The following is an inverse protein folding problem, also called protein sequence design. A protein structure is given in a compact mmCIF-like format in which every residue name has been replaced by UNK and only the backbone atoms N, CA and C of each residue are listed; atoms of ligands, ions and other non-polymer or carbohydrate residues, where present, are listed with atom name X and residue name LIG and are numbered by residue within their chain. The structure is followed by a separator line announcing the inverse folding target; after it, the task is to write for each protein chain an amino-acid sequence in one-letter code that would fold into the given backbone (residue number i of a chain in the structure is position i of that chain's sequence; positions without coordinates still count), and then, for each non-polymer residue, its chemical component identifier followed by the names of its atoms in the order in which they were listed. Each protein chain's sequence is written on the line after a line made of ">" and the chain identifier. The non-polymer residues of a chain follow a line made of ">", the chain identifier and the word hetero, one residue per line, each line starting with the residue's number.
data_IF_726013661570
#
_entry.id   IF_726013661570
#
_cell.length_a   1.000
_cell.length_b   1.000
_cell.length_c   1.000
_cell.angle_alpha   90.00
_cell.angle_beta   90.00
_cell.angle_gamma   90.00
#
_symmetry.space_group_name_H-M   'P 1'
#
loop_
_entity.id
_entity.type
_entity.pdbx_description
1 polymer ?
#
# COMPACT_ATOMS: atom_id res chain seq x y z
N UNK A 1 2.52 -10.65 31.53
CA UNK A 1 3.42 -10.40 30.38
C UNK A 1 3.06 -9.37 29.39
N UNK A 2 2.00 -9.73 28.39
CA UNK A 2 1.52 -8.15 27.54
C UNK A 2 1.22 -7.04 28.56
N UNK A 3 0.76 -7.15 29.62
CA UNK A 3 0.07 -6.10 30.33
C UNK A 3 1.46 -5.20 31.17
N UNK A 4 1.98 -5.75 31.12
CA UNK A 4 3.46 -5.64 32.12
C UNK A 4 4.52 -5.22 31.07
N UNK A 5 4.50 -5.41 30.29
CA UNK A 5 6.15 -5.25 29.03
C UNK A 5 5.66 -4.70 28.26
N UNK A 6 4.17 -4.46 26.89
CA UNK A 6 4.01 -3.87 25.91
C UNK A 6 4.91 -4.95 24.71
N UNK A 7 5.44 -5.69 24.87
CA UNK A 7 6.73 -6.59 24.36
C UNK A 7 6.16 -7.98 23.26
N UNK A 8 4.55 -8.03 23.26
CA UNK A 8 4.00 -9.10 22.81
C UNK A 8 3.03 -8.74 21.95
N UNK A 9 3.33 -9.09 20.94
CA UNK A 9 2.39 -9.81 19.98
C UNK A 9 1.20 -10.87 19.39
N UNK A 10 0.42 -10.21 18.78
CA UNK A 10 -0.91 -11.62 18.87
C UNK A 10 -1.03 -11.77 17.09
N UNK A 11 -1.10 -13.03 16.99
CA UNK A 11 -1.35 -13.20 15.36
C UNK A 11 -2.24 -14.23 15.28
N UNK A 12 -3.08 -14.46 14.01
CA UNK A 12 -4.77 -15.37 14.42
C UNK A 12 -4.26 -16.96 13.94
N UNK A 13 -4.04 -17.63 14.93
CA UNK A 13 -3.68 -19.01 14.75
C UNK A 13 -4.93 -19.31 13.84
N UNK A 14 -6.04 -19.25 13.88
CA UNK A 14 -7.30 -19.86 13.37
C UNK A 14 -7.87 -19.73 12.01
N UNK A 15 -6.89 -18.47 12.05
CA UNK A 15 -6.89 -18.33 10.13
C UNK A 15 -5.84 -18.80 9.93
N UNK A 16 -4.23 -18.93 10.08
CA UNK A 16 -3.11 -19.12 9.64
C UNK A 16 -3.18 -20.69 9.40
N UNK A 17 -3.62 -21.42 10.76
CA UNK A 17 -3.64 -22.88 10.60
C UNK A 17 -4.14 -23.58 9.44
N UNK A 18 -5.40 -22.91 9.02
CA UNK A 18 -6.01 -23.72 7.76
C UNK A 18 -5.32 -23.65 6.27
N UNK A 19 -4.63 -22.52 6.20
CA UNK A 19 -3.78 -22.25 5.63
C UNK A 19 -2.49 -22.82 5.24
N UNK A 20 -1.25 -22.67 6.39
CA UNK A 20 -0.27 -23.22 6.43
C UNK A 20 0.02 -24.06 6.84
N UNK A 21 -0.78 -24.81 8.17
CA UNK A 21 -0.76 -25.70 8.83
C UNK A 21 -0.11 -25.69 9.91
N UNK A 22 0.21 -26.73 11.00
CA UNK A 22 0.30 -26.42 12.35
C UNK A 22 1.90 -26.38 12.75
N UNK A 23 2.62 -26.30 11.85
CA UNK A 23 4.40 -26.08 11.93
C UNK A 23 4.51 -25.10 10.78
N UNK A 24 4.00 -23.92 11.03
CA UNK A 24 4.29 -21.96 10.48
C UNK A 24 4.76 -21.60 11.73
N UNK A 25 5.80 -20.46 10.93
CA UNK A 25 6.48 -19.67 11.66
C UNK A 25 5.83 -18.44 11.26
N UNK A 26 5.82 -17.07 12.45
CA UNK A 26 6.35 -15.91 11.70
C UNK A 26 7.23 -15.44 11.59
N UNK A 27 7.60 -14.83 10.34
CA UNK A 27 8.31 -14.24 9.66
C UNK A 27 8.36 -12.55 9.56
N UNK A 28 9.35 -11.84 10.07
CA UNK A 28 9.23 -10.41 10.38
C UNK A 28 8.40 -10.05 11.18
N UNK A 29 6.98 -9.65 10.71
CA UNK A 29 6.06 -9.11 11.38
C UNK A 29 4.84 -9.78 11.77
N UNK A 30 4.64 -10.06 10.64
CA UNK A 30 3.02 -10.54 10.33
C UNK A 30 2.93 -12.10 9.15
N UNK A 31 4.03 -12.00 8.39
CA UNK A 31 4.26 -13.02 7.40
C UNK A 31 4.39 -14.62 7.96
N UNK A 32 3.30 -15.43 7.83
CA UNK A 32 3.66 -16.28 8.04
C UNK A 32 3.96 -17.77 6.97
N UNK A 33 4.69 -18.40 6.91
CA UNK A 33 5.45 -19.73 6.30
C UNK A 33 5.56 -20.53 7.05
N UNK A 34 5.55 -21.53 6.57
CA UNK A 34 5.80 -23.44 6.64
C UNK A 34 7.51 -23.33 6.56
N UNK A 35 7.48 -23.95 8.28
CA UNK A 35 8.88 -23.93 8.55
C UNK A 35 9.88 -24.68 7.47
N UNK A 36 11.23 -24.77 7.33
CA UNK A 36 11.82 -25.04 5.92
C UNK A 36 10.96 -25.62 4.90
N UNK A 37 10.21 -25.02 4.82
CA UNK A 37 9.44 -25.29 3.63
C UNK A 37 9.08 -24.05 2.62
N UNK A 38 8.95 -22.56 3.28
CA UNK A 38 8.42 -21.54 2.56
C UNK A 38 9.62 -20.46 2.70
N UNK A 39 9.76 -19.56 1.85
CA UNK A 39 10.24 -18.25 1.78
C UNK A 39 9.64 -17.51 0.98
N UNK A 40 10.06 -16.27 1.70
CA UNK A 40 9.51 -14.85 1.05
C UNK A 40 10.33 -13.96 0.51
N UNK A 41 10.19 -13.77 -0.91
CA UNK A 41 11.34 -12.44 -1.45
C UNK A 41 10.24 -11.65 -0.74
N UNK A 42 10.86 -10.49 -0.20
CA UNK A 42 10.62 -9.63 0.41
C UNK A 42 10.79 -8.35 -0.20
N UNK A 43 9.82 -8.04 -0.36
CA UNK A 43 8.75 -6.93 -1.24
C UNK A 43 9.06 -5.23 -0.46
N UNK A 44 9.35 -4.73 0.25
CA UNK A 44 8.53 -3.79 0.90
C UNK A 44 7.80 -3.01 0.85
N UNK A 45 7.14 -2.18 0.64
CA UNK A 45 5.87 -1.15 -0.07
C UNK A 45 5.74 -0.20 -1.21
N UNK A 46 4.67 -0.40 -1.49
CA UNK A 46 4.43 0.76 -2.12
C UNK A 46 3.26 1.69 -1.48
N UNK A 47 3.52 3.12 -1.67
CA UNK A 47 3.13 3.88 -1.21
C UNK A 47 1.62 4.54 -1.98
N UNK A 48 0.79 4.11 -1.72
CA UNK A 48 -0.71 4.13 -2.68
C UNK A 48 -1.71 4.93 -2.10
N UNK A 49 -0.85 6.32 -1.07
CA UNK A 49 -1.59 7.75 -0.41
C UNK A 49 -1.20 8.59 -2.17
N UNK A 50 0.21 8.24 -2.08
CA UNK A 50 0.94 9.11 -3.07
C UNK A 50 0.61 8.54 -4.76
N UNK A 51 0.40 7.39 -4.82
CA UNK A 51 -0.60 7.37 -5.97
C UNK A 51 -2.14 7.75 -6.60
N UNK A 52 -2.85 8.17 -5.25
CA UNK A 52 -4.05 8.49 -5.66
C UNK A 52 -3.52 10.61 -6.04
N UNK A 53 -2.40 10.89 -5.25
CA UNK A 53 -2.16 12.36 -5.59
C UNK A 53 -1.83 12.45 -7.01
N UNK A 54 -0.71 11.39 -7.81
CA UNK A 54 -0.47 11.04 -8.58
C UNK A 54 -1.82 11.12 -9.45
N UNK A 55 -2.46 10.28 -9.47
CA UNK A 55 -4.16 10.25 -10.19
C UNK A 55 -4.55 11.39 -10.34
N UNK A 56 -4.75 12.45 -9.37
CA UNK A 56 -5.40 13.93 -8.95
C UNK A 56 -4.76 14.63 -9.99
N UNK A 57 -3.06 14.91 -10.63
CA UNK A 57 -2.19 15.43 -10.92
C UNK A 57 -1.85 15.30 -12.33
N UNK A 58 -2.42 13.93 -12.77
CA UNK A 58 -2.54 13.77 -14.14
C UNK A 58 -0.84 13.36 -14.28
N UNK A 59 -0.60 12.40 -13.21
CA UNK A 59 0.77 11.37 -12.90
C UNK A 59 1.89 12.63 -12.84
N UNK A 60 1.62 13.89 -12.60
CA UNK A 60 2.34 14.81 -12.06
C UNK A 60 3.63 14.58 -10.02
N UNK A 61 3.97 14.51 -9.77
CA UNK A 61 4.59 14.61 -8.52
C UNK A 61 3.68 15.93 -7.44
N UNK A 62 3.55 16.20 -6.84
CA UNK A 62 3.00 17.29 -6.34
C UNK A 62 4.20 17.99 -5.14
N UNK A 63 5.21 17.51 -5.32
CA UNK A 63 6.18 18.39 -4.33
C UNK A 63 7.58 18.83 -5.47
N UNK A 64 8.03 17.97 -6.46
CA UNK A 64 8.92 18.19 -7.27
C UNK A 64 8.37 18.85 -8.32
N UNK A 65 7.24 17.92 -8.80
CA UNK A 65 6.35 18.62 -10.22
C UNK A 65 7.46 18.34 -11.40
N UNK A 66 7.43 17.06 -11.05
CA UNK A 66 7.98 15.58 -11.92
C UNK A 66 6.88 14.78 -12.67
N UNK A 67 6.58 14.64 -13.91
CA UNK A 67 6.28 13.78 -14.58
C UNK A 67 6.97 12.48 -13.57
N UNK A 68 6.26 11.36 -13.25
CA UNK A 68 6.12 10.38 -12.56
C UNK A 68 5.41 9.10 -13.22
N UNK A 69 4.08 9.41 -13.94
CA UNK A 69 3.37 7.91 -14.28
C UNK A 69 2.80 8.85 -15.76
N UNK A 70 3.04 8.29 -16.85
CA UNK A 70 2.80 8.79 -18.11
C UNK A 70 1.66 8.14 -18.17
N UNK A 71 0.92 9.47 -18.84
CA UNK A 71 -0.94 8.98 -19.53
C UNK A 71 -1.30 9.34 -18.89
N UNK A 72 -1.62 9.70 -17.78
CA UNK A 72 -2.98 10.03 -17.24
C UNK A 72 -3.69 11.76 -16.72
N UNK A 73 -5.19 10.98 -17.76
CA UNK A 73 -5.35 12.59 -18.26
C UNK A 73 -5.85 13.43 -16.83
N UNK A 74 -5.39 14.49 -16.89
CA UNK A 74 -5.99 15.61 -16.61
C UNK A 74 -7.33 15.53 -15.60
N UNK A 75 -7.27 15.83 -14.77
CA UNK A 75 -8.89 15.88 -13.50
C UNK A 75 -9.33 17.53 -14.25
N UNK A 76 -10.45 18.18 -14.62
CA UNK A 76 -10.91 19.12 -14.30
C UNK A 76 -12.08 19.72 -13.96
N UNK A 77 -12.51 20.59 -13.56
CA UNK A 77 -13.40 21.04 -12.24
C UNK A 77 -12.82 21.33 -11.57
N UNK A 78 -13.84 22.13 -10.46
CA UNK A 78 -13.56 22.63 -9.18
C UNK A 78 -13.64 21.68 -7.63
N UNK A 79 -14.67 20.68 -8.38
CA UNK A 79 -15.06 19.75 -7.15
C UNK A 79 -14.50 18.13 -7.61
N UNK A 80 -13.68 17.26 -6.91
CA UNK A 80 -13.33 16.44 -7.27
C UNK A 80 -14.54 15.01 -7.59
N UNK A 81 -14.52 14.74 -8.77
CA UNK A 81 -15.60 13.50 -8.67
C UNK A 81 -15.06 12.08 -8.38
N UNK A 82 -16.14 11.59 -7.97
CA UNK A 82 -15.42 9.70 -6.72
C UNK A 82 -15.13 8.99 -7.83
N UNK A 83 -16.10 8.68 -9.31
CA UNK A 83 -15.93 7.57 -9.83
C UNK A 83 -14.92 8.10 -11.07
N UNK A 84 -14.74 9.66 -11.32
CA UNK A 84 -13.62 10.39 -12.56
C UNK A 84 -12.46 10.34 -11.48
N UNK A 85 -12.07 10.64 -10.56
CA UNK A 85 -10.61 10.32 -9.63
C UNK A 85 -10.31 8.68 -9.79
N UNK A 86 -11.17 7.47 -8.91
CA UNK A 86 -10.86 6.43 -8.90
C UNK A 86 -11.04 5.76 -10.60
N UNK A 87 -11.41 6.14 -11.41
CA UNK A 87 -10.53 5.61 -12.54
C UNK A 87 -9.28 5.81 -12.99
N UNK A 88 -8.97 7.14 -12.81
CA UNK A 88 -7.68 7.28 -12.89
C UNK A 88 -6.40 6.90 -11.96
N UNK A 89 -7.10 6.27 -10.80
CA UNK A 89 -6.44 5.89 -9.55
C UNK A 89 -6.07 4.52 -9.85
N UNK A 90 -6.89 3.58 -10.59
CA UNK A 90 -7.31 2.60 -11.29
C UNK A 90 -5.57 2.68 -12.51
N UNK A 91 -5.95 3.38 -13.06
CA UNK A 91 -4.46 3.40 -14.11
C UNK A 91 -2.70 3.70 -13.64
N UNK A 92 -3.41 4.18 -12.46
CA UNK A 92 -1.44 4.60 -11.69
C UNK A 92 -1.34 3.57 -10.97
N UNK A 93 -2.08 2.72 -10.33
CA UNK A 93 -2.10 1.65 -9.20
C UNK A 93 -1.77 0.49 -10.56
N UNK A 94 -2.44 0.19 -11.62
CA UNK A 94 -1.38 -0.98 -13.00
C UNK A 94 -0.52 -0.14 -12.96
N UNK A 95 -0.11 0.76 -13.36
CA UNK A 95 1.61 1.46 -13.52
C UNK A 95 2.56 0.86 -12.50
N UNK A 96 1.90 1.57 -11.25
CA UNK A 96 2.81 1.24 -9.96
C UNK A 96 2.93 0.03 -9.44
N UNK A 97 1.74 -1.35 -10.20
CA UNK A 97 2.22 -2.66 -9.48
C UNK A 97 3.32 -3.49 -10.71
N UNK A 98 3.09 -2.66 -12.25
CA UNK A 98 3.88 -3.65 -13.07
C UNK A 98 5.38 -2.91 -12.13
N UNK A 99 5.56 -1.52 -12.72
CA UNK A 99 6.71 -1.18 -11.59
C UNK A 99 7.51 -1.87 -10.64
N UNK A 100 6.47 -1.63 -10.06
CA UNK A 100 7.17 -2.92 -8.77
C UNK A 100 7.45 -4.42 -8.84
N UNK A 101 6.73 -5.08 -9.30
CA UNK A 101 7.04 -6.60 -9.80
C UNK A 101 7.81 -6.32 -10.64
N UNK A 102 8.27 -5.16 -11.69
CA UNK A 102 9.51 -6.06 -12.42
C UNK A 102 11.13 -5.10 -11.61
N UNK A 103 10.55 -4.32 -10.37
CA UNK A 103 11.81 -3.87 -9.36
C UNK A 103 12.68 -5.15 -8.58
N UNK A 104 11.27 -5.81 -7.88
CA UNK A 104 10.77 -6.94 -6.95
C UNK A 104 12.02 -7.96 -7.76
N UNK A 105 11.90 -8.62 -9.35
CA UNK A 105 11.97 -9.87 -9.87
C UNK A 105 13.33 -9.01 -10.01
N UNK A 106 13.87 -7.98 -10.24
CA UNK A 106 15.55 -7.92 -10.02
C UNK A 106 16.24 -7.77 -9.43
N UNK A 107 15.59 -7.09 -8.19
CA UNK A 107 16.41 -7.48 -7.13
C UNK A 107 16.45 -9.24 -6.51
N UNK A 108 15.58 -9.56 -6.89
CA UNK A 108 15.46 -11.04 -6.58
C UNK A 108 16.77 -11.69 -7.18
N UNK A 109 16.47 -11.85 -8.48
CA UNK A 109 17.39 -12.21 -9.12
C UNK A 109 18.93 -12.52 -8.84
N UNK A 110 19.19 -10.70 -8.92
CA UNK A 110 20.29 -10.29 -8.29
C UNK A 110 20.84 -10.56 -6.50
N UNK A 111 19.58 -10.96 -5.79
CA UNK A 111 19.74 -11.17 -4.61
C UNK A 111 20.22 -12.72 -4.59
N UNK A 112 19.42 -13.63 -5.33
CA UNK A 112 19.92 -14.85 -5.55
C UNK A 112 21.27 -15.34 -5.94
N UNK A 113 22.13 -14.32 -6.99
CA UNK A 113 22.74 -14.46 -7.42
C UNK A 113 23.90 -14.37 -7.01
N UNK A 114 23.95 -12.91 -6.35
CA UNK A 114 25.17 -12.64 -5.54
C UNK A 114 25.28 -12.77 -3.94
N UNK A 115 23.97 -13.02 -3.11
CA UNK A 115 24.02 -12.52 -1.97
C UNK A 115 23.30 -14.41 -1.58
N UNK A 116 22.75 -15.01 -2.36
CA UNK A 116 22.44 -16.40 -2.01
C UNK A 116 22.58 -16.85 -0.08
N UNK A 117 21.52 -16.95 0.24
CA UNK A 117 21.56 -17.36 2.01
C UNK A 117 21.90 -19.04 2.47
N UNK A 118 23.34 -19.11 1.66
CA UNK A 118 23.29 -20.60 1.64
C UNK A 118 23.01 -21.18 2.93
N UNK A 119 23.52 -20.93 4.10
CA UNK A 119 23.72 -21.39 5.53
C UNK A 119 22.33 -21.33 6.28
N UNK A 120 20.75 -20.89 5.51
CA UNK A 120 19.50 -20.47 6.16
C UNK A 120 19.03 -21.60 4.86
N UNK A 121 19.29 -21.64 3.66
CA UNK A 121 18.60 -22.18 2.30
C UNK A 121 18.74 -23.57 3.04
N UNK A 122 20.34 -24.05 3.44
CA UNK A 122 20.64 -25.49 4.04
C UNK A 122 20.00 -26.40 4.65
N UNK A 123 19.18 -25.22 5.47
CA UNK A 123 18.01 -25.99 5.87
C UNK A 123 16.11 -25.85 5.99
N UNK A 124 16.54 -25.72 4.54
CA UNK A 124 15.17 -25.50 3.73
C UNK A 124 15.30 -27.22 3.12
N UNK A 125 14.02 -27.90 3.00
CA UNK A 125 14.22 -29.10 1.75
C UNK A 125 14.50 -28.28 0.56
N UNK A 126 14.45 -29.48 -0.34
CA UNK A 126 15.42 -29.33 -1.55
C UNK A 126 14.44 -27.95 -2.08
N UNK A 127 13.25 -28.28 -2.60
CA UNK A 127 12.09 -27.76 -3.46
C UNK A 127 11.46 -26.66 -2.23
N UNK A 128 12.04 -25.39 -2.04
CA UNK A 128 11.51 -24.15 -1.33
C UNK A 128 9.86 -23.32 -2.11
N UNK A 129 9.04 -23.08 -1.49
CA UNK A 129 8.03 -22.44 -2.09
C UNK A 129 8.02 -21.24 -1.99
N UNK A 130 8.30 -20.50 -3.07
CA UNK A 130 8.64 -19.08 -3.24
C UNK A 130 7.32 -18.23 -3.16
N UNK A 131 7.21 -17.17 -2.15
CA UNK A 131 6.28 -16.21 -1.57
C UNK A 131 7.24 -14.86 -2.17
N UNK A 132 6.42 -14.01 -2.85
CA UNK A 132 6.67 -12.29 -3.14
C UNK A 132 5.85 -11.37 -2.35
N UNK A 133 6.43 -10.98 -1.30
CA UNK A 133 5.75 -9.99 -0.30
C UNK A 133 5.48 -8.72 -0.49
N UNK A 134 4.51 -8.43 -1.27
CA UNK A 134 4.42 -7.05 -1.63
C UNK A 134 3.84 -6.27 -0.40
N UNK A 135 4.18 -5.03 -0.59
CA UNK A 135 3.68 -4.17 0.88
C UNK A 135 2.57 -3.26 0.05
N UNK A 136 1.96 -2.66 0.87
CA UNK A 136 1.42 -1.04 0.77
C UNK A 136 1.48 -0.41 2.05
N UNK A 137 1.40 1.17 2.04
CA UNK A 137 1.30 1.84 2.65
C UNK A 137 0.16 3.44 2.52
N UNK A 138 -0.21 3.60 3.30
CA UNK A 138 -0.76 4.90 2.89
C UNK A 138 -2.72 4.18 3.19
N UNK A 139 -3.01 3.07 3.74
CA UNK A 139 -4.45 2.66 2.96
C UNK A 139 -5.37 3.52 4.04
N UNK A 140 -5.26 3.85 5.36
CA UNK A 140 -6.22 4.46 5.75
C UNK A 140 -6.36 5.70 5.09
N UNK A 141 -5.30 6.74 4.70
CA UNK A 141 -5.28 7.46 4.04
C UNK A 141 -6.22 7.86 2.85
N UNK A 142 -5.98 6.45 2.02
CA UNK A 142 -6.16 6.50 0.60
C UNK A 142 -7.67 5.87 0.69
N UNK A 143 -8.36 5.33 1.72
CA UNK A 143 -9.70 5.25 2.00
C UNK A 143 -10.28 6.17 2.38
N UNK A 144 -9.88 7.12 3.45
CA UNK A 144 -10.49 8.21 4.48
C UNK A 144 -10.01 9.49 2.79
N UNK A 145 -9.80 9.21 2.08
CA UNK A 145 -9.21 10.29 0.94
C UNK A 145 -10.23 10.20 0.08
N UNK A 146 -10.58 8.68 0.04
CA UNK A 146 -11.68 8.58 -1.89
C UNK A 146 -13.15 8.46 -0.59
N UNK A 147 -13.15 8.38 0.81
CA UNK A 147 -14.67 8.45 1.20
C UNK A 147 -14.87 9.91 1.16
N UNK A 148 -13.99 10.82 1.71
CA UNK A 148 -13.99 12.50 1.28
C UNK A 148 -14.55 12.96 -0.04
N UNK A 149 -13.71 12.39 -0.89
CA UNK A 149 -14.67 12.62 -2.15
C UNK A 149 -15.43 11.97 -2.80
N UNK A 150 -16.09 11.15 -1.90
CA UNK A 150 -17.10 10.25 -2.47
C UNK A 150 -18.50 11.37 -1.19
N UNK A 151 -18.65 11.21 -0.12
CA UNK A 151 -19.24 11.89 0.76
C UNK A 151 -19.39 13.21 1.33
N UNK A 152 -18.26 13.94 0.89
CA UNK A 152 -18.52 15.52 1.11
C UNK A 152 -17.61 16.31 0.06
N UNK A 153 -17.92 17.32 -0.28
CA UNK A 153 -17.26 18.56 -1.31
C UNK A 153 -15.77 18.64 -1.20
N UNK A 154 -15.07 17.94 -1.90
CA UNK A 154 -13.46 18.02 -1.80
C UNK A 154 -12.83 18.95 -2.60
N UNK A 155 -12.36 20.39 -2.85
CA UNK A 155 -11.53 21.39 -4.04
C UNK A 155 -10.66 21.26 -3.98
N UNK A 156 -9.88 21.01 -5.00
CA UNK A 156 -8.30 20.62 -5.32
C UNK A 156 -7.96 22.34 -5.13
N UNK A 157 -6.94 22.83 -4.58
CA UNK A 157 -6.04 24.57 -4.56
C UNK A 157 -5.11 23.77 -5.31
N UNK A 158 -4.90 24.40 -6.30
CA UNK A 158 -3.85 24.52 -7.37
C UNK A 158 -2.85 25.61 -7.47
N UNK A 159 -1.21 25.26 -7.91
CA UNK A 159 -0.46 26.32 -7.17
C UNK A 159 -0.23 26.97 -9.22
N UNK A 160 0.27 27.93 -9.48
CA UNK A 160 0.68 27.91 -10.98
C UNK A 160 0.92 27.08 -11.66
N UNK A 161 1.43 26.17 -11.76
CA UNK A 161 1.17 25.09 -12.67
C UNK A 161 0.48 24.13 -12.83
N UNK A 162 -0.92 24.52 -11.80
CA UNK A 162 -2.29 23.68 -12.24
C UNK A 162 -1.69 22.85 -11.35
N UNK A 163 -1.04 22.28 -10.89
CA UNK A 163 -0.23 21.25 -9.75
C UNK A 163 -1.66 21.47 -8.20
N UNK A 164 -2.62 20.22 -8.16
CA UNK A 164 -3.33 19.80 -6.69
C UNK A 164 -1.74 20.06 -5.72
N UNK A 165 -2.00 20.93 -4.72
CA UNK A 165 -0.80 21.17 -3.73
C UNK A 165 -1.51 20.95 -2.41
N UNK A 166 -2.65 21.90 -2.14
CA UNK A 166 -3.56 21.06 -0.74
C UNK A 166 -4.94 21.17 -1.19
N UNK A 167 -5.91 20.76 -0.20
CA UNK A 167 -7.28 20.63 -0.59
C UNK A 167 -8.22 21.34 0.06
N UNK A 168 -9.43 21.92 -0.04
CA UNK A 168 -10.84 22.55 0.58
C UNK A 168 -11.82 21.23 0.97
N UNK A 169 -11.91 20.45 2.10
CA UNK A 169 -13.32 19.93 2.58
C UNK A 169 -14.66 20.50 2.93
N UNK A 170 -15.66 20.38 2.27
CA UNK A 170 -16.78 21.08 2.92
C UNK A 170 -17.89 19.73 3.11
N UNK A 171 -17.83 19.59 4.32
CA UNK A 171 -18.92 18.76 5.24
C UNK A 171 -18.08 17.90 5.43
N UNK A 172 -19.16 16.54 6.57
CA UNK A 172 -18.62 15.42 7.09
C UNK A 172 -18.47 13.86 6.22
N UNK A 173 -17.92 13.25 6.30
CA UNK A 173 -17.45 11.95 5.73
C UNK A 173 -16.95 10.55 6.60
N UNK A 174 -17.44 9.65 6.19
CA UNK A 174 -17.09 8.76 6.90
C UNK A 174 -15.18 8.29 7.03
N UNK A 175 -14.92 7.76 8.23
CA UNK A 175 -13.43 7.24 8.72
C UNK A 175 -13.30 6.06 8.53
N UNK A 176 -12.19 5.43 7.45
CA UNK A 176 -12.04 3.89 8.05
C UNK A 176 -11.37 3.49 9.42
N UNK A 177 -11.94 2.07 9.76
CA UNK A 177 -12.04 1.90 11.62
C UNK A 177 -12.90 2.55 12.10
N UNK A 178 -14.19 3.02 12.11
CA UNK A 178 -15.24 3.66 12.89
C UNK A 178 -16.48 2.01 12.84
N UNK A 179 -15.95 1.41 11.99
CA UNK A 179 -17.24 0.08 11.65
C UNK A 179 -18.52 0.72 10.58
N UNK A 180 -17.60 1.65 9.81
CA UNK A 180 -18.40 2.01 8.56
C UNK A 180 -18.05 1.29 7.34
N UNK A 181 -19.27 0.68 6.79
CA UNK A 181 -19.19 -0.56 5.84
C UNK A 181 -18.72 0.72 4.64
N UNK A 182 -18.96 1.97 4.39
CA UNK A 182 -18.92 3.16 3.58
C UNK A 182 -17.68 3.42 2.85
N UNK A 183 -16.21 3.24 4.01
CA UNK A 183 -15.46 3.57 3.83
C UNK A 183 -14.65 2.35 4.04
N UNK A 184 -14.68 1.51 4.58
CA UNK A 184 -14.47 -0.09 5.08
C UNK A 184 -14.53 -0.82 3.93
N UNK A 185 -15.48 -0.59 2.80
CA UNK A 185 -15.54 -0.95 1.55
C UNK A 185 -14.43 -0.63 0.63
N UNK A 186 -14.58 0.66 0.50
CA UNK A 186 -13.69 1.53 -0.05
C UNK A 186 -12.18 0.85 0.02
N UNK A 187 -11.79 1.02 1.65
CA UNK A 187 -9.89 -0.02 1.49
C UNK A 187 -10.43 -1.17 0.90
N UNK A 188 -11.15 -2.37 1.19
CA UNK A 188 -11.42 -3.64 0.92
C UNK A 188 -10.74 -3.24 -0.99
N UNK A 189 -11.58 -2.48 -1.71
CA UNK A 189 -11.69 -2.25 -2.63
C UNK A 189 -10.26 -2.24 -3.87
N UNK A 190 -9.60 -1.17 -2.77
CA UNK A 190 -8.50 -0.64 -3.43
C UNK A 190 -7.13 -1.91 -3.29
N UNK A 191 -7.26 -2.58 -1.76
CA UNK A 191 -6.66 -3.37 -1.80
C UNK A 191 -6.63 -4.80 -3.01
N UNK A 192 -8.22 -5.62 -2.77
CA UNK A 192 -8.36 -5.83 -3.82
C UNK A 192 -7.92 -5.60 -5.28
N UNK A 193 -8.21 -4.42 -5.64
CA UNK A 193 -7.70 -3.92 -7.07
C UNK A 193 -6.26 -4.05 -6.92
N UNK A 194 -5.31 -3.76 -6.04
CA UNK A 194 -4.12 -3.67 -6.35
C UNK A 194 -3.88 -4.80 -6.23
N UNK A 195 -4.07 -5.83 -5.54
CA UNK A 195 -3.60 -7.25 -5.48
C UNK A 195 -3.81 -7.76 -6.86
N UNK A 196 -5.22 -7.36 -7.63
CA UNK A 196 -5.47 -8.24 -8.84
C UNK A 196 -4.51 -7.63 -9.84
N UNK A 197 -4.29 -6.58 -9.76
CA UNK A 197 -3.09 -5.70 -10.23
C UNK A 197 -1.79 -6.07 -10.63
N UNK A 198 -1.55 -6.50 -9.48
CA UNK A 198 -0.04 -7.27 -9.18
C UNK A 198 -0.20 -8.66 -9.61
N UNK A 199 -0.75 -9.23 -9.73
CA UNK A 199 -0.75 -10.78 -10.30
C UNK A 199 -0.93 -11.10 -11.80
N UNK A 200 -1.44 -9.35 -12.46
CA UNK A 200 -0.89 -9.89 -13.89
C UNK A 200 0.14 -10.20 -14.66
N UNK A 201 1.51 -9.35 -13.59
CA UNK A 201 2.25 -9.69 -14.17
C UNK A 201 3.34 -11.23 -14.10
N UNK A 202 4.20 -11.35 -14.56
CA UNK A 202 5.03 -12.84 -13.82
C UNK A 202 5.80 -11.97 -12.74
N UNK A 203 6.01 -13.14 -12.07
CA UNK A 203 7.57 -12.95 -10.83
C UNK A 203 8.47 -13.98 -11.39
N UNK A 204 9.69 -13.62 -11.23
CA UNK A 204 11.11 -14.46 -11.26
C UNK A 204 10.57 -15.83 -9.97
N UNK A 205 11.43 -16.85 -10.46
CA UNK A 205 11.01 -18.17 -10.25
C UNK A 205 9.72 -18.69 -9.51
N UNK A 206 8.64 -18.08 -10.58
CA UNK A 206 7.29 -18.25 -10.49
C UNK A 206 6.71 -17.84 -8.89
N UNK A 207 7.56 -17.19 -8.31
CA UNK A 207 7.34 -16.97 -7.02
C UNK A 207 5.30 -16.43 -7.21
N UNK A 208 4.73 -16.92 -5.83
CA UNK A 208 3.33 -16.69 -5.79
C UNK A 208 2.89 -15.02 -5.01
N UNK A 209 2.54 -14.58 -5.82
CA UNK A 209 1.89 -12.99 -5.05
C UNK A 209 1.35 -13.29 -4.27
N UNK A 210 2.03 -12.32 -2.88
CA UNK A 210 1.10 -12.28 -1.75
C UNK A 210 1.54 -10.09 -1.28
N UNK A 211 0.45 -9.78 -0.73
CA UNK A 211 0.14 -8.78 -0.73
C UNK A 211 -0.23 -8.02 0.92
N UNK A 212 0.60 -7.60 2.09
CA UNK A 212 0.62 -6.86 2.69
C UNK A 212 0.44 -5.34 3.22
N UNK A 213 -0.62 -5.52 3.80
CA UNK A 213 -0.82 -3.82 4.63
C UNK A 213 -0.06 -3.84 5.63
N UNK A 214 1.45 -3.51 5.73
CA UNK A 214 2.41 -3.44 6.36
C UNK A 214 3.12 -1.78 6.80
N UNK A 215 3.24 -1.37 7.33
CA UNK A 215 4.02 0.10 8.08
C UNK A 215 5.43 0.19 7.83
N UNK A 216 6.02 -0.47 9.02
CA UNK A 216 6.95 -0.40 9.91
C UNK A 216 7.34 1.27 10.02
N UNK A 217 8.64 2.08 9.87
CA UNK A 217 8.66 3.26 10.12
C UNK A 217 9.03 3.94 8.45
N UNK A 218 8.34 3.09 7.19
CA UNK A 218 7.90 3.99 6.38
C UNK A 218 6.90 5.30 6.31
N UNK A 219 5.75 4.56 7.25
CA UNK A 219 4.77 5.79 7.01
C UNK A 219 5.50 7.13 7.52
N UNK A 220 6.55 7.21 8.04
CA UNK A 220 7.12 8.82 8.47
C UNK A 220 7.64 9.08 7.14
N UNK A 221 8.74 8.49 6.78
CA UNK A 221 8.94 8.48 5.22
C UNK A 221 8.68 8.86 3.89
N UNK A 222 7.29 8.01 3.77
CA UNK A 222 6.53 8.64 2.89
C UNK A 222 5.65 9.82 3.53
N UNK A 223 4.86 9.81 4.54
CA UNK A 223 4.32 10.85 5.29
C UNK A 223 5.37 12.44 4.64
N UNK A 224 6.82 12.36 4.74
CA UNK A 224 7.55 13.60 4.92
C UNK A 224 7.38 13.55 3.17
N UNK A 225 7.32 12.99 1.75
CA UNK A 225 7.62 12.63 0.82
C UNK A 225 6.21 12.80 -0.03
N UNK A 226 4.75 12.90 0.54
CA UNK A 226 3.73 13.02 0.28
C UNK A 226 2.65 13.98 0.72
N UNK A 227 2.49 15.19 -0.09
CA UNK A 227 1.74 16.13 -0.11
C UNK A 227 0.39 16.18 0.96
N UNK A 228 -0.39 17.33 0.60
CA UNK A 228 -1.58 17.47 1.28
C UNK A 228 -2.57 16.29 0.96
N UNK A 229 -3.60 15.36 1.90
CA UNK A 229 -4.19 14.35 0.66
C UNK A 229 -5.90 14.92 1.07
N UNK A 230 -7.14 14.50 0.39
CA UNK A 230 -8.15 14.60 0.29
C UNK A 230 -8.62 14.41 1.58
N UNK A 231 -8.07 13.40 2.47
CA UNK A 231 -8.64 13.14 3.77
C UNK A 231 -8.40 14.37 4.40
N UNK A 232 -7.56 15.45 4.54
CA UNK A 232 -7.29 16.60 4.80
C UNK A 232 -6.11 16.61 5.44
N UNK A 233 -4.96 15.69 5.78
CA UNK A 233 -4.06 15.19 6.45
C UNK A 233 -3.35 16.15 5.47
N UNK A 234 -2.64 16.91 6.13
CA UNK A 234 -1.40 18.19 5.56
C UNK A 234 0.35 17.57 5.35
N UNK A 235 0.74 17.69 4.61
CA UNK A 235 2.37 17.87 4.21
C UNK A 235 3.00 17.78 5.55
N UNK A 236 3.80 16.44 5.45
CA UNK A 236 5.12 16.26 6.60
C UNK A 236 4.11 16.07 7.65
N UNK A 237 3.19 15.33 7.84
CA UNK A 237 2.47 14.36 8.73
C UNK A 237 2.67 13.16 8.18
N UNK A 238 2.94 12.21 9.43
CA UNK A 238 3.28 10.71 9.58
C UNK A 238 1.92 10.32 8.67
N UNK A 239 2.14 9.16 7.60
CA UNK A 239 1.02 8.46 7.30
C UNK A 239 0.78 7.67 8.23
N UNK A 240 -0.36 6.62 8.49
CA UNK A 240 -0.81 6.36 9.26
C UNK A 240 -0.03 4.72 9.50
N UNK A 241 -0.58 4.18 10.64
CA UNK A 241 0.51 2.71 10.87
C UNK A 241 -0.06 1.69 10.10
N UNK A 242 0.49 0.71 10.19
CA UNK A 242 0.00 -1.02 9.22
C UNK A 242 -1.41 -0.80 9.81
N UNK A 243 -2.26 -0.80 9.06
CA UNK A 243 -3.92 -1.01 8.73
C UNK A 243 -4.84 -0.23 10.24
N UNK A 244 -3.75 1.21 10.63
CA UNK A 244 -4.50 2.15 11.73
C UNK A 244 -5.23 3.03 11.13
N UNK A 245 -6.21 3.52 11.76
CA UNK A 245 -7.41 4.66 11.51
C UNK A 245 -6.35 5.87 11.19
N UNK A 246 -6.64 7.22 10.41
CA UNK A 246 -5.87 8.09 10.40
C UNK A 246 -6.36 9.10 11.57
N UNK A 247 -5.75 8.93 12.60
CA UNK A 247 -5.66 9.52 13.87
C UNK A 247 -7.15 10.01 14.35
N UNK A 248 -7.95 9.56 15.54
CA UNK A 248 -8.71 9.63 16.06
C UNK A 248 -8.41 10.37 17.11
N UNK A 249 -8.68 11.68 17.24
CA UNK A 249 -8.04 12.50 18.02
C UNK A 249 -6.99 12.68 18.30
#
# INVERSE_FOLDING_TARGET
>A
MSIETDSIQYENDDIMRPLYGDDYAISCCVSAMRVGKQMQFFGARANIAKSLLLAINGGVDELKKESVVPNIAPLHGDVLDYDEVFERYKKVLDYVAELYVDTINIIHYMHDKYAYEASQMALHDANVERLTAFGIAGLSVTADSLSAIKYAKVTPIRDEHGVTVDFKVEGDYPKYGNDDDRVDDIAVEVVTYFSNALKKHPIYRNAKHTLSALTITSNVMYGKKTGSTPDGRKFGTACTGSKSNAWTR
#
